data_IF_343829415079
#
_entry.id   IF_343829415079
#
_cell.length_a   1.000
_cell.length_b   1.000
_cell.length_c   1.000
_cell.angle_alpha   90.00
_cell.angle_beta   90.00
_cell.angle_gamma   90.00
#
_symmetry.space_group_name_H-M   'P 1'
#
loop_
_entity.id
_entity.type
_entity.pdbx_description
1 polymer ?
#
# COMPACT_ATOMS: atom_id res chain seq x y z
N UNK A 1 -11.18 -25.65 17.11
CA UNK A 1 -11.70 -24.32 16.68
C UNK A 1 -10.39 -24.09 15.15
N UNK A 2 -10.83 -24.31 13.86
CA UNK A 2 -9.14 -24.61 13.07
C UNK A 2 -10.57 -24.28 11.33
N UNK A 3 -10.83 -22.41 11.66
CA UNK A 3 -11.24 -22.16 10.67
C UNK A 3 -11.39 -20.81 9.89
N UNK A 4 -10.56 -19.83 10.80
CA UNK A 4 -10.82 -18.36 10.22
C UNK A 4 -9.35 -17.96 9.61
N UNK A 5 -8.24 -18.62 9.72
CA UNK A 5 -6.75 -17.92 9.35
C UNK A 5 -7.17 -17.82 7.71
N UNK A 6 -7.80 -19.01 6.93
CA UNK A 6 -7.68 -18.99 5.36
C UNK A 6 -8.28 -18.05 4.76
N UNK A 7 -9.44 -17.74 5.71
CA UNK A 7 -10.53 -16.33 5.33
C UNK A 7 -9.76 -15.16 5.43
N UNK A 8 -8.84 -15.10 6.46
CA UNK A 8 -8.52 -13.43 6.54
C UNK A 8 -7.81 -12.76 5.30
N UNK A 9 -7.19 -13.63 4.51
CA UNK A 9 -6.21 -13.27 2.74
C UNK A 9 -7.42 -13.18 1.61
N UNK A 10 -8.35 -13.93 1.67
CA UNK A 10 -9.40 -14.08 0.88
C UNK A 10 -10.03 -12.52 0.85
N UNK A 11 -10.79 -12.54 2.57
CA UNK A 11 -11.71 -11.08 2.49
C UNK A 11 -10.59 -9.83 2.29
N UNK A 12 -9.50 -9.98 2.48
CA UNK A 12 -8.76 -8.74 2.51
C UNK A 12 -8.81 -8.52 0.54
N UNK A 13 -8.61 -9.73 0.13
CA UNK A 13 -8.45 -9.68 -1.47
C UNK A 13 -10.33 -8.63 -2.11
N UNK A 14 -11.06 -9.71 -1.18
CA UNK A 14 -12.63 -8.89 -1.58
C UNK A 14 -12.67 -7.74 -1.56
N UNK A 15 -12.26 -7.24 -0.17
CA UNK A 15 -12.93 -5.50 0.20
C UNK A 15 -11.47 -4.64 -0.91
N UNK A 16 -10.42 -4.88 -1.00
CA UNK A 16 -9.75 -4.76 -2.14
C UNK A 16 -10.59 -4.56 -3.63
N UNK A 17 -10.66 -5.53 -3.95
CA UNK A 17 -11.14 -5.37 -5.22
C UNK A 17 -12.73 -5.07 -5.38
N UNK A 18 -13.56 -4.88 -4.36
CA UNK A 18 -15.08 -4.23 -3.97
C UNK A 18 -14.81 -2.81 -4.14
N UNK A 19 -13.82 -2.36 -3.30
CA UNK A 19 -13.61 -0.85 -3.54
C UNK A 19 -13.23 -0.23 -4.78
N UNK A 20 -12.68 -1.23 -5.53
CA UNK A 20 -11.96 -0.64 -6.50
C UNK A 20 -13.14 -0.84 -7.79
N UNK A 21 -13.90 -1.68 -7.71
CA UNK A 21 -15.16 -1.82 -8.53
C UNK A 21 -16.51 -0.35 -8.62
N UNK A 22 -16.16 -0.18 -7.57
CA UNK A 22 -17.32 0.51 -7.02
C UNK A 22 -16.28 2.23 -7.21
N UNK A 23 -15.64 2.38 -7.56
CA UNK A 23 -14.30 3.40 -8.06
C UNK A 23 -14.07 4.30 -6.97
N UNK A 24 -13.78 3.63 -5.56
CA UNK A 24 -13.15 4.06 -4.88
C UNK A 24 -11.81 5.23 -5.18
N UNK A 25 -11.71 6.03 -4.46
CA UNK A 25 -10.67 7.22 -4.46
C UNK A 25 -9.57 5.97 -4.46
N UNK A 26 -8.03 6.25 -4.94
CA UNK A 26 -7.05 5.24 -4.58
C UNK A 26 -6.30 5.67 -2.99
N UNK A 27 -6.22 7.14 -2.67
CA UNK A 27 -6.18 7.07 -1.30
C UNK A 27 -7.07 5.89 0.03
N UNK A 28 -7.97 5.67 -0.88
CA UNK A 28 -9.15 4.77 0.18
C UNK A 28 -8.50 3.11 -0.14
N UNK A 29 -8.15 2.98 -1.27
CA UNK A 29 -7.91 1.67 -1.99
C UNK A 29 -6.10 1.70 -1.24
N UNK A 30 -5.33 1.78 -1.25
CA UNK A 30 -3.87 1.89 -0.55
C UNK A 30 -3.77 2.29 0.76
N UNK A 31 -4.96 2.34 1.36
CA UNK A 31 -5.50 2.80 3.12
C UNK A 31 -5.63 1.50 3.38
N UNK A 32 -6.71 0.72 2.60
CA UNK A 32 -7.33 -0.89 2.69
C UNK A 32 -6.31 -1.65 2.82
N UNK A 33 -5.67 -2.17 1.57
CA UNK A 33 -4.25 -2.81 1.32
C UNK A 33 -3.24 -2.30 2.82
N UNK A 34 -3.11 -1.46 2.87
CA UNK A 34 -1.77 -1.15 3.98
C UNK A 34 -2.43 -1.79 5.16
N UNK A 35 -3.75 -1.40 5.49
CA UNK A 35 -4.09 -1.91 6.92
C UNK A 35 -3.89 -3.48 7.06
N UNK A 36 -4.79 -4.19 5.68
CA UNK A 36 -4.58 -6.14 5.82
C UNK A 36 -3.20 -6.65 5.60
N UNK A 37 -2.30 -5.77 5.27
CA UNK A 37 -0.75 -5.90 4.88
C UNK A 37 -0.15 -6.25 6.55
N UNK A 38 -0.37 -5.30 7.38
CA UNK A 38 -0.39 -5.15 8.78
C UNK A 38 -0.77 -6.25 9.40
N UNK A 39 -1.59 -6.32 9.42
CA UNK A 39 -2.66 -7.53 10.16
C UNK A 39 -2.01 -8.96 9.57
N UNK A 40 -2.16 -8.83 8.36
CA UNK A 40 -1.65 -10.32 7.45
C UNK A 40 -0.14 -10.52 8.08
N UNK A 41 0.57 -9.48 8.05
CA UNK A 41 2.26 -9.86 8.12
C UNK A 41 2.51 -9.73 9.72
N UNK A 42 1.79 -9.47 10.65
CA UNK A 42 1.94 -9.02 11.99
C UNK A 42 3.09 -7.97 12.00
N UNK A 43 2.75 -6.96 10.72
CA UNK A 43 3.96 -5.88 10.93
C UNK A 43 3.49 -5.15 11.55
N UNK A 44 4.86 -4.34 12.24
CA UNK A 44 4.60 -3.32 13.61
C UNK A 44 4.27 -2.03 12.52
N UNK A 45 4.95 -1.61 11.15
CA UNK A 45 4.41 -0.65 10.14
C UNK A 45 4.21 -1.47 8.99
N UNK A 46 3.41 -0.46 7.95
CA UNK A 46 3.26 -1.05 6.89
C UNK A 46 3.33 0.50 5.78
N UNK A 47 4.06 1.05 5.04
CA UNK A 47 3.88 2.08 4.23
C UNK A 47 3.24 1.37 3.06
N UNK A 48 2.89 2.33 2.00
CA UNK A 48 2.71 1.85 0.81
C UNK A 48 3.13 3.40 -0.25
N UNK A 49 4.02 3.02 -1.13
CA UNK A 49 4.40 4.07 -2.06
C UNK A 49 4.32 3.69 -3.38
N UNK A 50 4.17 4.53 -3.94
CA UNK A 50 3.61 4.66 -5.76
C UNK A 50 4.74 5.61 -6.13
N UNK A 51 5.57 5.45 -7.36
CA UNK A 51 6.10 6.49 -8.33
C UNK A 51 5.41 7.53 -8.36
N UNK A 52 6.37 8.50 -8.22
CA UNK A 52 5.80 9.83 -7.92
C UNK A 52 5.89 10.02 -9.39
N UNK A 53 4.87 11.53 -10.04
CA UNK A 53 4.60 11.63 -11.30
C UNK A 53 5.71 12.01 -11.86
N UNK A 54 6.25 12.74 -11.14
CA UNK A 54 7.68 14.03 -11.87
C UNK A 54 8.87 14.24 -10.88
N UNK A 55 8.99 12.97 -10.74
CA UNK A 55 10.43 12.59 -10.58
C UNK A 55 11.07 11.53 -9.66
N UNK A 56 12.56 11.42 -9.52
CA UNK A 56 13.20 9.69 -8.99
C UNK A 56 12.44 10.10 -7.86
N UNK A 57 12.19 8.41 -7.20
CA UNK A 57 11.83 7.99 -6.06
C UNK A 57 10.20 7.40 -5.95
N UNK A 58 10.09 7.40 -4.67
CA UNK A 58 8.74 6.53 -4.41
C UNK A 58 8.10 7.39 -3.41
N UNK A 59 7.02 8.23 -3.30
CA UNK A 59 6.55 8.86 -1.88
C UNK A 59 5.47 7.76 -1.40
N UNK A 60 5.64 7.48 -0.47
CA UNK A 60 4.61 7.54 0.76
C UNK A 60 3.26 7.93 0.68
N UNK A 61 2.34 7.35 -0.01
CA UNK A 61 1.34 7.53 -0.50
C UNK A 61 0.38 7.14 1.25
N UNK A 62 0.24 6.06 1.48
CA UNK A 62 -0.13 6.32 3.16
C UNK A 62 0.50 4.86 4.39
N UNK A 63 0.45 5.31 5.18
CA UNK A 63 1.09 4.31 6.22
C UNK A 63 0.22 4.27 7.37
N UNK A 64 0.35 2.82 8.04
CA UNK A 64 -0.55 2.30 9.21
C UNK A 64 0.73 1.41 10.15
N UNK A 65 0.54 1.84 11.34
CA UNK A 65 1.00 1.16 12.49
C UNK A 65 2.12 2.18 13.48
N UNK A 66 2.81 1.56 14.42
CA UNK A 66 3.73 2.39 15.03
C UNK A 66 4.91 3.46 14.38
N UNK A 67 4.96 4.39 14.25
CA UNK A 67 5.45 5.70 13.91
C UNK A 67 4.99 6.19 12.49
N UNK A 68 4.17 5.85 12.01
CA UNK A 68 3.37 5.88 10.22
C UNK A 68 3.30 7.42 10.40
N UNK A 69 3.06 8.32 11.25
CA UNK A 69 3.03 9.65 11.37
C UNK A 69 4.12 10.47 10.59
N UNK A 70 5.11 9.91 11.24
CA UNK A 70 6.31 10.37 10.54
C UNK A 70 7.04 9.95 9.28
N UNK A 71 6.46 9.32 8.46
CA UNK A 71 6.31 8.71 7.10
C UNK A 71 5.52 9.49 6.39
N UNK A 72 4.80 10.09 6.59
CA UNK A 72 4.04 11.13 5.83
C UNK A 72 5.00 12.08 5.35
N UNK A 73 4.92 12.24 3.84
CA UNK A 73 5.00 13.20 2.77
C UNK A 73 7.25 12.26 2.96
N UNK A 74 7.20 11.62 3.46
CA UNK A 74 8.26 10.83 2.94
C UNK A 74 8.95 10.47 1.42
N UNK A 75 9.88 10.18 0.98
CA UNK A 75 9.64 9.84 -0.50
C UNK A 75 11.31 9.41 0.08
N UNK A 76 10.61 7.99 -0.64
CA UNK A 76 11.10 6.52 -0.97
C UNK A 76 12.41 6.34 -1.96
N UNK A 77 13.87 7.17 -1.99
CA UNK A 77 14.70 7.15 -3.04
C UNK A 77 14.52 6.19 -4.27
N UNK A 78 14.63 6.19 -5.37
CA UNK A 78 14.43 4.61 -6.34
C UNK A 78 15.82 4.36 -6.34
N UNK A 79 16.42 2.93 -5.56
CA UNK A 79 17.38 1.99 -5.86
C UNK A 79 17.74 1.94 -7.76
N UNK A 80 16.82 1.99 -8.72
CA UNK A 80 17.25 1.75 -9.91
C UNK A 80 16.46 2.67 -10.39
N UNK A 81 16.87 4.28 -10.75
CA UNK A 81 16.18 5.19 -11.78
C UNK A 81 15.72 4.37 -13.45
N UNK A 82 15.93 3.53 -13.91
CA UNK A 82 15.74 3.04 -15.20
C UNK A 82 14.27 2.08 -14.81
N UNK A 83 14.14 1.39 -13.61
CA UNK A 83 13.11 0.49 -12.92
C UNK A 83 11.51 1.50 -12.59
N UNK A 84 12.23 2.80 -11.95
CA UNK A 84 11.45 3.72 -11.34
C UNK A 84 10.88 4.81 -12.58
N UNK A 85 11.41 5.10 -13.80
CA UNK A 85 11.32 5.80 -14.97
C UNK A 85 10.22 4.37 -15.75
N UNK A 86 10.45 3.19 -15.90
CA UNK A 86 9.46 2.43 -16.23
C UNK A 86 8.22 2.33 -15.82
N UNK A 87 8.21 2.07 -14.71
CA UNK A 87 6.69 2.41 -13.73
C UNK A 87 6.12 3.73 -13.75
N UNK A 88 6.42 4.73 -14.09
CA UNK A 88 5.83 5.90 -14.56
C UNK A 88 5.00 6.09 -16.05
N UNK A 89 5.47 5.07 -16.96
CA UNK A 89 5.38 5.23 -18.77
C UNK A 89 4.41 3.90 -18.52
N UNK A 90 3.63 3.67 -17.90
CA UNK A 90 1.81 2.86 -17.69
C UNK A 90 0.93 4.03 -16.84
#
# INVERSE_FOLDING_TARGET
MMGSERLAPVEAALEVSQAAVEGAPPRKLLSIIARHSRTLLGATLVAVATPADDGPGHPVRTAVGFGSRRLRGWTIPAHDPAVAAALRAR
#
